data_IF_241855284303
#
_entry.id   IF_241855284303
#
_cell.length_a   1.000
_cell.length_b   1.000
_cell.length_c   1.000
_cell.angle_alpha   90.00
_cell.angle_beta   90.00
_cell.angle_gamma   90.00
#
_symmetry.space_group_name_H-M   'P 1'
#
loop_
_entity.id
_entity.type
_entity.pdbx_description
1 polymer ?
#
# COMPACT_ATOMS: atom_id res chain seq x y z
N UNK A 1 10.40 18.17 -3.31
CA UNK A 1 10.44 17.54 -2.34
C UNK A 1 11.47 18.12 -1.58
N UNK A 2 13.05 18.11 -1.73
CA UNK A 2 14.06 19.24 -1.67
C UNK A 2 14.04 20.37 -0.64
N UNK A 3 13.39 21.12 -1.64
CA UNK A 3 13.02 22.33 -1.47
C UNK A 3 12.37 23.03 0.46
N UNK A 4 11.00 21.69 0.50
CA UNK A 4 10.23 21.81 1.62
C UNK A 4 11.18 21.29 2.59
N UNK A 5 11.60 20.17 2.49
CA UNK A 5 11.89 19.42 3.65
C UNK A 5 13.11 20.30 4.71
N UNK A 6 14.01 20.80 3.89
CA UNK A 6 14.99 22.04 4.68
C UNK A 6 14.04 23.30 5.36
N UNK A 7 13.21 23.42 4.93
CA UNK A 7 11.90 24.48 5.88
C UNK A 7 11.44 24.03 6.58
N UNK A 8 10.66 22.25 6.72
CA UNK A 8 9.52 21.98 7.40
C UNK A 8 10.51 21.19 8.23
N UNK A 9 11.86 21.29 8.50
CA UNK A 9 12.58 20.22 9.55
C UNK A 9 12.56 21.77 11.06
N UNK A 10 12.33 23.10 10.41
CA UNK A 10 12.41 23.91 11.86
C UNK A 10 11.40 23.50 12.99
N UNK A 11 10.24 22.63 12.24
CA UNK A 11 9.14 21.85 13.01
C UNK A 11 9.93 21.43 14.42
N UNK A 12 11.13 20.84 14.58
CA UNK A 12 11.40 20.04 14.89
C UNK A 12 12.13 20.77 16.55
N UNK A 13 13.22 22.12 16.15
CA UNK A 13 13.13 22.91 17.31
C UNK A 13 12.12 23.54 17.57
N UNK A 14 11.24 23.89 17.15
CA UNK A 14 9.91 24.92 18.03
C UNK A 14 9.61 23.76 18.47
N UNK A 15 9.19 22.48 17.89
CA UNK A 15 8.50 21.55 19.22
C UNK A 15 9.44 21.04 19.93
N UNK A 16 10.53 20.88 19.70
CA UNK A 16 11.54 20.92 21.12
C UNK A 16 11.60 22.21 22.40
N UNK A 17 11.33 23.40 21.70
CA UNK A 17 11.11 24.59 22.72
C UNK A 17 9.66 24.42 23.19
N UNK A 18 8.79 23.92 22.83
CA UNK A 18 7.77 24.24 23.50
C UNK A 18 7.04 22.86 24.49
N UNK A 19 7.84 21.57 23.80
CA UNK A 19 7.83 20.76 25.03
C UNK A 19 8.85 20.48 26.33
N UNK A 20 9.59 21.50 25.87
CA UNK A 20 10.68 22.00 27.17
C UNK A 20 10.18 22.42 28.10
N UNK A 21 9.23 23.73 27.45
CA UNK A 21 8.61 24.96 28.25
C UNK A 21 7.49 24.08 29.30
N UNK A 22 6.84 22.86 28.43
CA UNK A 22 5.84 22.24 28.92
C UNK A 22 6.02 21.19 30.08
N UNK A 23 7.24 20.31 29.75
CA UNK A 23 7.17 18.97 30.36
C UNK A 23 8.38 18.88 30.31
N UNK A 24 9.14 19.77 31.02
CA UNK A 24 10.80 20.15 31.30
C UNK A 24 11.30 19.60 32.60
N UNK A 25 10.33 19.06 33.12
CA UNK A 25 10.63 18.83 34.38
C UNK A 25 10.88 16.91 33.92
N UNK A 26 10.68 16.27 32.99
CA UNK A 26 10.72 14.66 32.59
C UNK A 26 11.84 15.01 31.06
N UNK A 27 13.28 14.94 31.34
CA UNK A 27 13.99 15.38 29.84
C UNK A 27 13.37 13.95 28.83
N UNK A 28 13.55 12.40 29.67
CA UNK A 28 13.01 11.60 28.47
C UNK A 28 11.87 11.61 27.96
N UNK A 29 10.56 12.47 28.72
CA UNK A 29 9.13 12.68 27.39
C UNK A 29 9.27 14.02 27.05
N UNK A 30 10.23 15.02 27.21
CA UNK A 30 10.35 15.99 26.10
C UNK A 30 11.39 15.56 24.71
N UNK A 31 12.20 14.67 25.30
CA UNK A 31 12.57 13.73 23.93
C UNK A 31 12.02 12.96 23.30
N UNK A 32 10.98 12.11 23.51
CA UNK A 32 10.17 11.23 22.82
C UNK A 32 9.19 12.13 22.60
N UNK A 33 8.15 13.27 22.76
CA UNK A 33 7.39 14.10 22.53
C UNK A 33 8.11 14.97 21.13
N UNK A 34 9.30 15.68 21.59
CA UNK A 34 9.65 16.00 20.09
C UNK A 34 10.16 15.76 19.26
N UNK A 35 10.78 14.01 19.57
CA UNK A 35 10.93 13.65 18.22
C UNK A 35 9.40 13.28 17.41
N UNK A 36 8.32 12.66 18.22
CA UNK A 36 6.72 12.06 17.78
C UNK A 36 6.28 13.38 17.13
N UNK A 37 6.41 14.85 17.65
CA UNK A 37 5.39 15.62 17.02
C UNK A 37 6.50 16.08 16.18
N UNK A 38 7.61 16.72 16.15
CA UNK A 38 8.97 16.95 15.67
C UNK A 38 8.76 16.54 14.01
N UNK A 39 9.28 15.28 14.18
CA UNK A 39 9.33 14.67 12.77
C UNK A 39 7.78 14.10 12.14
N UNK A 40 6.88 14.32 13.11
CA UNK A 40 6.00 13.99 12.76
C UNK A 40 5.15 14.73 11.75
N UNK A 41 5.04 15.80 12.24
CA UNK A 41 4.31 16.93 11.19
C UNK A 41 5.40 17.52 10.64
N UNK A 42 7.22 17.26 10.20
CA UNK A 42 7.39 17.80 9.42
C UNK A 42 7.67 16.52 8.30
N UNK A 43 7.63 15.29 8.42
CA UNK A 43 7.39 14.32 7.84
C UNK A 43 5.73 14.33 6.72
N UNK A 44 5.02 14.54 7.85
CA UNK A 44 3.36 14.47 7.86
C UNK A 44 3.27 15.86 6.63
N UNK A 45 3.73 16.95 6.73
CA UNK A 45 3.36 18.02 6.33
C UNK A 45 4.43 17.93 4.97
N UNK A 46 5.30 17.64 4.92
CA UNK A 46 6.08 17.63 3.49
C UNK A 46 5.36 17.08 2.65
N UNK A 47 4.66 15.98 2.65
CA UNK A 47 3.95 15.08 1.76
C UNK A 47 2.41 16.01 1.50
N UNK A 48 1.82 16.96 2.13
CA UNK A 48 0.70 17.58 1.93
C UNK A 48 0.41 17.75 0.08
N UNK A 49 1.78 18.40 -0.44
CA UNK A 49 1.02 18.60 -1.84
C UNK A 49 1.12 17.28 -2.57
N UNK A 50 1.37 15.85 -2.33
CA UNK A 50 1.08 14.69 -2.97
C UNK A 50 -0.39 14.71 -2.92
N UNK A 51 -0.74 15.34 -1.77
CA UNK A 51 -2.63 14.63 -1.49
C UNK A 51 -3.26 14.63 -2.39
N UNK A 52 -2.97 15.77 -3.41
CA UNK A 52 -4.05 16.14 -4.44
C UNK A 52 -4.20 15.41 -5.60
N UNK A 53 -2.76 14.59 -5.83
CA UNK A 53 -2.03 14.12 -7.12
C UNK A 53 -2.22 12.67 -6.86
N UNK A 54 -2.41 12.23 -5.23
CA UNK A 54 -2.74 10.77 -5.73
C UNK A 54 -4.21 10.76 -5.00
N UNK A 55 -5.02 11.84 -4.91
CA UNK A 55 -6.80 11.18 -4.67
C UNK A 55 -7.05 11.42 -6.09
N UNK A 56 -6.26 12.40 -7.20
CA UNK A 56 -7.03 11.71 -8.74
C UNK A 56 -6.31 10.33 -9.28
N UNK A 57 -5.07 10.57 -8.83
CA UNK A 57 -4.69 8.81 -9.10
C UNK A 57 -5.33 7.87 -8.87
N UNK A 58 -5.33 7.79 -7.42
CA UNK A 58 -6.25 6.22 -6.80
C UNK A 58 -7.36 6.56 -6.70
N UNK A 59 -8.28 7.81 -7.32
CA UNK A 59 -9.41 7.87 -7.48
C UNK A 59 -9.95 6.87 -8.45
N UNK A 60 -8.79 7.58 -9.52
CA UNK A 60 -9.21 7.21 -11.05
C UNK A 60 -9.01 5.65 -11.17
N UNK A 61 -8.02 5.18 -10.52
CA UNK A 61 -7.23 3.54 -10.74
C UNK A 61 -8.45 2.76 -10.05
N UNK A 62 -9.41 3.58 -8.63
CA UNK A 62 -10.11 2.27 -8.01
C UNK A 62 -11.36 2.50 -8.91
N UNK A 63 -12.01 3.35 -9.44
CA UNK A 63 -12.92 3.74 -10.57
C UNK A 63 -12.94 2.73 -11.93
N UNK A 64 -11.39 2.69 -12.23
CA UNK A 64 -11.22 1.86 -13.81
C UNK A 64 -11.11 0.31 -13.28
N UNK A 65 -10.58 0.06 -11.79
CA UNK A 65 -10.42 -1.52 -11.39
C UNK A 65 -12.11 -2.06 -11.15
N UNK A 66 -12.83 -1.56 -10.73
CA UNK A 66 -14.15 -1.39 -10.34
C UNK A 66 -15.02 -1.68 -11.51
N UNK A 67 -15.08 -0.86 -12.39
CA UNK A 67 -15.73 -0.86 -14.34
C UNK A 67 -15.28 -2.09 -14.56
N UNK A 68 -13.40 -2.34 -14.32
CA UNK A 68 -13.24 -3.48 -15.29
C UNK A 68 -14.02 -4.89 -14.66
N UNK A 69 -14.34 -4.84 -13.35
CA UNK A 69 -14.40 -6.24 -12.48
C UNK A 69 -16.32 -6.47 -13.15
N UNK A 70 -17.10 -5.24 -13.23
CA UNK A 70 -18.08 -4.92 -13.06
C UNK A 70 -18.52 -5.40 -14.72
N UNK A 71 -17.57 -4.84 -15.95
CA UNK A 71 -17.86 -5.73 -17.61
C UNK A 71 -17.49 -6.80 -17.42
N UNK A 72 -16.72 -7.47 -16.67
CA UNK A 72 -16.62 -8.85 -16.37
C UNK A 72 -17.83 -9.68 -16.03
N UNK A 73 -18.09 -9.29 -14.97
CA UNK A 73 -19.38 -9.24 -14.66
C UNK A 73 -20.72 -9.49 -15.05
N UNK A 74 -20.74 -8.47 -15.59
CA UNK A 74 -22.37 -8.23 -17.11
C UNK A 74 -21.88 -8.64 -18.38
N UNK A 75 -21.26 -9.26 -18.36
CA UNK A 75 -20.81 -9.80 -19.98
C UNK A 75 -21.53 -10.49 -20.19
N UNK A 76 -21.75 -10.20 -22.04
CA UNK A 76 -22.65 -11.07 -22.39
C UNK A 76 -22.54 -11.47 -24.06
N UNK A 77 -21.88 -12.08 -24.37
CA UNK A 77 -21.53 -12.74 -25.73
C UNK A 77 -21.86 -11.87 -26.40
N UNK A 78 -23.55 -12.12 -26.98
CA UNK A 78 -24.14 -10.75 -27.87
C UNK A 78 -23.82 -9.64 -27.80
N UNK A 79 -23.54 -9.03 -26.66
CA UNK A 79 -23.09 -7.87 -26.50
C UNK A 79 -21.80 -7.27 -27.05
N UNK A 80 -21.11 -8.43 -26.87
CA UNK A 80 -19.79 -8.09 -27.38
C UNK A 80 -19.04 -7.33 -28.84
N UNK A 81 -18.23 -6.76 -28.84
CA UNK A 81 -18.09 -5.75 -29.68
C UNK A 81 -16.73 -6.67 -30.53
N UNK A 82 -17.00 -6.96 -32.31
CA UNK A 82 -16.33 -7.71 -32.72
C UNK A 82 -15.79 -6.88 -33.80
N UNK A 83 -14.36 -6.78 -34.03
CA UNK A 83 -13.10 -5.86 -34.74
C UNK A 83 -14.49 -5.81 -36.11
N UNK A 84 -14.71 -6.76 -36.67
CA UNK A 84 -15.60 -7.33 -37.84
C UNK A 84 -16.85 -8.11 -37.73
N UNK A 85 -18.16 -7.39 -37.52
CA UNK A 85 -19.33 -8.10 -37.01
C UNK A 85 -19.66 -8.80 -37.76
N UNK A 86 -18.99 -9.07 -39.40
CA UNK A 86 -19.13 -10.80 -39.78
C UNK A 86 -18.74 -11.94 -39.22
N UNK A 87 -17.25 -11.75 -38.81
CA UNK A 87 -16.87 -12.65 -37.90
C UNK A 87 -17.47 -13.35 -36.53
N UNK A 88 -19.20 -12.71 -35.96
CA UNK A 88 -19.21 -12.62 -35.04
C UNK A 88 -19.72 -14.18 -34.73
N UNK A 89 -20.74 -14.38 -36.07
CA UNK A 89 -20.76 -16.10 -36.44
C UNK A 89 -19.81 -17.37 -36.21
N UNK A 90 -19.12 -16.42 -36.43
CA UNK A 90 -17.31 -17.55 -36.64
C UNK A 90 -17.46 -18.31 -35.21
N UNK A 91 -17.04 -16.77 -34.40
CA UNK A 91 -16.66 -16.70 -33.11
C UNK A 91 -17.80 -17.43 -31.96
N UNK A 92 -19.32 -17.28 -32.44
CA UNK A 92 -20.19 -17.74 -31.98
C UNK A 92 -19.59 -19.35 -31.79
N UNK A 93 -19.74 -20.03 -33.29
CA UNK A 93 -19.64 -21.29 -33.88
C UNK A 93 -18.47 -21.76 -32.81
N UNK A 94 -17.09 -21.25 -32.75
CA UNK A 94 -16.46 -21.41 -31.92
C UNK A 94 -16.60 -21.51 -30.37
N UNK A 95 -16.66 -20.77 -30.07
CA UNK A 95 -17.16 -20.28 -28.28
C UNK A 95 -18.89 -21.76 -27.95
N UNK A 96 -19.45 -22.16 -29.37
CA UNK A 96 -20.52 -23.14 -28.92
C UNK A 96 -19.77 -24.63 -29.24
N UNK A 97 -18.59 -24.77 -29.94
CA UNK A 97 -17.95 -26.20 -29.84
C UNK A 97 -17.04 -26.33 -28.63
N UNK A 98 -16.43 -25.37 -28.16
CA UNK A 98 -15.26 -25.31 -27.20
C UNK A 98 -16.10 -25.78 -25.82
N UNK A 99 -17.56 -25.12 -25.61
CA UNK A 99 -18.31 -25.00 -24.72
C UNK A 99 -19.32 -26.96 -24.34
N UNK A 100 -19.37 -26.77 -25.67
CA UNK A 100 -19.84 -28.23 -26.12
C UNK A 100 -19.27 -29.46 -25.50
N UNK A 101 -17.58 -29.52 -25.84
CA UNK A 101 -16.72 -30.24 -25.29
C UNK A 101 -16.31 -29.92 -24.42
N UNK A 102 -16.41 -29.26 -23.78
CA UNK A 102 -16.20 -29.24 -22.05
C UNK A 102 -17.55 -29.62 -20.85
N UNK A 103 -18.16 -30.26 -20.94
CA UNK A 103 -19.06 -30.28 -20.23
C UNK A 103 -19.11 -30.35 -18.77
N UNK A 104 -17.79 -29.65 -18.13
CA UNK A 104 -17.35 -29.17 -16.49
C UNK A 104 -17.14 -27.56 -16.47
N UNK A 105 -17.29 -26.98 -17.81
CA UNK A 105 -16.90 -25.45 -17.51
C UNK A 105 -18.33 -24.31 -17.80
N UNK A 106 -18.48 -23.89 -16.64
CA UNK A 106 -19.84 -22.85 -16.68
C UNK A 106 -20.91 -23.27 -16.68
N UNK A 107 -21.38 -24.43 -16.01
CA UNK A 107 -22.36 -25.15 -16.15
C UNK A 107 -22.97 -24.39 -14.96
N UNK A 108 -24.22 -23.32 -15.49
CA UNK A 108 -25.18 -22.84 -13.79
C UNK A 108 -25.91 -23.94 -13.33
N UNK A 109 -25.73 -23.86 -12.52
CA UNK A 109 -26.65 -24.46 -11.18
C UNK A 109 -28.40 -24.73 -11.42
N UNK A 110 -28.96 -23.30 -11.60
CA UNK A 110 -29.42 -22.55 -11.81
C UNK A 110 -30.56 -23.40 -13.31
N UNK A 111 -29.38 -23.38 -13.85
CA UNK A 111 -30.31 -23.76 -15.22
C UNK A 111 -29.26 -24.55 -16.47
N UNK A 112 -29.66 -25.87 -15.61
CA UNK A 112 -28.98 -27.06 -15.82
C UNK A 112 -28.74 -27.51 -17.23
N UNK A 113 -29.79 -27.07 -18.23
CA UNK A 113 -29.96 -27.02 -19.60
C UNK A 113 -29.76 -26.07 -20.11
N UNK A 114 -28.92 -25.37 -19.87
CA UNK A 114 -28.28 -23.87 -20.66
C UNK A 114 -28.06 -24.34 -22.21
N UNK A 115 -27.36 -23.54 -22.96
CA UNK A 115 -26.97 -23.78 -24.37
C UNK A 115 -25.14 -23.76 -24.05
N UNK A 116 -24.51 -23.99 -25.37
CA UNK A 116 -23.03 -23.12 -24.60
C UNK A 116 -22.41 -21.96 -24.54
N UNK A 117 -23.41 -21.53 -25.24
CA UNK A 117 -23.01 -19.83 -25.19
C UNK A 117 -23.75 -19.50 -23.92
N UNK A 118 -24.85 -19.72 -23.35
CA UNK A 118 -24.99 -19.39 -21.96
C UNK A 118 -24.03 -20.08 -20.91
N UNK A 119 -23.50 -21.10 -20.94
CA UNK A 119 -22.32 -21.88 -20.21
C UNK A 119 -20.91 -20.80 -20.55
N UNK A 120 -21.01 -20.60 -21.60
CA UNK A 120 -19.88 -19.48 -22.18
C UNK A 120 -19.66 -18.00 -20.66
N UNK A 121 -20.98 -17.56 -20.71
CA UNK A 121 -21.52 -16.10 -20.46
C UNK A 121 -21.41 -16.12 -19.00
N UNK A 122 -21.91 -17.76 -18.18
CA UNK A 122 -21.65 -18.09 -16.80
C UNK A 122 -20.52 -18.16 -16.50
N UNK A 123 -19.82 -18.84 -17.20
CA UNK A 123 -17.77 -19.08 -16.86
C UNK A 123 -17.20 -17.42 -16.86
N UNK A 124 -17.87 -17.10 -17.76
CA UNK A 124 -17.05 -15.54 -17.82
C UNK A 124 -17.47 -14.47 -16.30
N UNK A 125 -19.03 -14.22 -16.27
CA UNK A 125 -19.51 -13.78 -15.03
C UNK A 125 -19.32 -13.98 -13.42
N UNK A 126 -18.53 -15.47 -13.48
CA UNK A 126 -18.14 -16.11 -12.41
C UNK A 126 -16.90 -16.64 -12.17
N UNK A 127 -16.78 -18.08 -12.98
CA UNK A 127 -15.43 -18.50 -12.24
C UNK A 127 -14.45 -17.47 -13.04
N UNK A 128 -14.25 -16.77 -14.40
CA UNK A 128 -13.56 -15.88 -15.14
C UNK A 128 -13.03 -15.06 -14.08
N UNK A 129 -14.32 -13.89 -13.52
CA UNK A 129 -14.17 -12.93 -13.04
C UNK A 129 -13.82 -13.03 -11.45
N UNK A 130 -13.91 -14.33 -10.88
CA UNK A 130 -13.60 -14.99 -9.88
C UNK A 130 -11.61 -15.39 -10.19
N UNK A 131 -11.07 -15.25 -11.01
CA UNK A 131 -10.25 -16.08 -11.23
C UNK A 131 -9.27 -14.74 -11.90
N UNK A 132 -9.89 -13.66 -12.30
CA UNK A 132 -9.14 -12.42 -12.55
C UNK A 132 -9.17 -11.75 -11.15
N UNK A 133 -10.29 -11.75 -10.61
CA UNK A 133 -10.30 -10.95 -9.09
C UNK A 133 -8.98 -11.79 -8.34
N UNK A 134 -9.12 -12.90 -8.11
CA UNK A 134 -7.86 -13.54 -7.14
C UNK A 134 -6.54 -13.52 -8.11
N UNK A 135 -6.16 -13.19 -8.96
CA UNK A 135 -4.84 -12.95 -9.66
C UNK A 135 -4.82 -10.86 -9.75
N UNK A 136 -5.60 -10.36 -9.97
CA UNK A 136 -5.50 -8.63 -10.09
C UNK A 136 -5.48 -8.35 -8.69
N UNK A 137 -5.95 -9.31 -7.94
CA UNK A 137 -6.28 -8.96 -6.27
C UNK A 137 -7.47 -7.38 -6.32
N UNK A 138 -6.98 -7.42 -5.01
CA UNK A 138 -8.54 -5.98 -4.60
C UNK A 138 -6.88 -4.98 -5.02
N UNK A 139 -7.58 -3.82 -5.20
CA UNK A 139 -7.19 -2.60 -5.44
C UNK A 139 -6.68 -2.30 -3.93
N UNK A 140 -6.95 -2.46 -2.70
CA UNK A 140 -6.34 -2.33 -1.79
C UNK A 140 -5.22 -3.65 -0.96
N UNK A 141 -5.23 -4.31 -1.85
CA UNK A 141 -3.98 -5.49 -1.71
C UNK A 141 -2.95 -5.09 -2.21
N UNK A 142 -1.77 -4.49 -2.16
CA UNK A 142 -0.51 -4.42 -2.21
C UNK A 142 0.25 -5.16 -1.87
N UNK A 143 1.27 -5.66 -2.90
CA UNK A 143 2.65 -6.53 -2.28
C UNK A 143 3.20 -5.65 -1.56
N UNK A 144 4.03 -5.88 -0.33
CA UNK A 144 4.65 -5.30 0.49
C UNK A 144 6.06 -4.81 -0.39
N UNK A 145 6.63 -5.82 -1.31
CA UNK A 145 7.40 -5.11 -2.19
C UNK A 145 7.62 -3.88 -3.04
N UNK A 146 6.19 -3.47 -3.95
CA UNK A 146 6.14 -2.92 -4.44
C UNK A 146 5.80 -1.33 -3.18
N UNK A 147 5.30 -2.04 -2.32
CA UNK A 147 5.45 -0.48 -1.29
C UNK A 147 6.31 -0.07 -0.83
N UNK A 148 7.82 -0.78 -1.14
CA UNK A 148 8.63 -0.45 -0.18
C UNK A 148 9.68 0.06 -1.72
N UNK A 149 9.43 -0.23 -2.49
CA UNK A 149 9.80 0.67 -4.30
C UNK A 149 9.10 2.07 -4.16
N UNK A 150 8.05 1.88 -3.87
CA UNK A 150 7.71 3.13 -4.29
C UNK A 150 8.13 4.16 -3.26
N UNK A 151 8.73 4.65 -1.73
CA UNK A 151 9.50 4.77 -0.88
C UNK A 151 11.00 4.89 -1.76
N UNK A 152 11.53 4.56 -2.56
CA UNK A 152 12.92 3.98 -2.75
C UNK A 152 13.51 5.97 -2.79
N UNK A 153 12.98 6.55 -3.43
CA UNK A 153 13.44 8.12 -3.22
C UNK A 153 13.64 8.44 -1.89
N UNK A 154 13.22 8.38 -0.83
CA UNK A 154 13.05 8.59 0.70
C UNK A 154 13.79 7.86 1.03
N UNK A 155 14.10 6.29 0.30
CA UNK A 155 15.03 5.75 1.41
C UNK A 155 16.68 6.01 0.78
N UNK A 156 16.70 6.36 -0.37
CA UNK A 156 18.15 7.45 -1.14
C UNK A 156 18.31 8.57 0.28
N UNK A 157 17.45 9.17 0.22
CA UNK A 157 17.10 10.20 1.65
C UNK A 157 17.73 10.13 2.86
N UNK A 158 17.54 8.93 3.01
CA UNK A 158 17.42 8.06 4.58
C UNK A 158 19.28 7.99 4.48
N UNK A 159 19.36 7.10 3.42
CA UNK A 159 21.22 6.79 3.73
C UNK A 159 21.64 8.28 3.10
N UNK A 160 21.48 9.65 2.36
CA UNK A 160 21.98 10.56 2.90
C UNK A 160 22.24 11.11 3.89
N UNK A 161 20.88 11.39 4.83
CA UNK A 161 20.89 11.81 6.09
C UNK A 161 21.54 10.79 6.74
N UNK A 162 21.81 9.44 7.34
CA UNK A 162 22.06 9.13 7.97
C UNK A 162 24.06 9.14 8.02
N UNK A 163 24.44 9.24 6.57
CA UNK A 163 25.52 9.43 6.11
C UNK A 163 26.38 11.20 6.77
N UNK A 164 24.89 11.94 6.28
CA UNK A 164 25.43 13.45 6.25
C UNK A 164 24.71 14.06 7.73
N UNK A 165 25.27 13.25 8.48
CA UNK A 165 24.42 13.70 10.08
C UNK A 165 23.75 14.92 9.84
N UNK A 166 22.50 14.71 9.62
CA UNK A 166 21.13 15.85 9.75
C UNK A 166 21.77 16.88 8.58
N UNK A 167 22.75 16.68 7.91
CA UNK A 167 23.56 18.00 7.83
C UNK A 167 24.26 18.84 7.85
N UNK A 168 24.71 18.85 9.29
CA UNK A 168 25.77 19.25 10.08
C UNK A 168 26.89 18.46 10.25
N UNK A 169 28.08 19.59 10.28
CA UNK A 169 29.21 18.51 10.53
C UNK A 169 29.43 16.97 11.57
N UNK A 170 29.45 16.00 11.40
CA UNK A 170 29.06 15.10 12.05
C UNK A 170 29.73 14.74 13.14
N UNK A 171 31.05 15.64 13.60
CA UNK A 171 31.59 15.94 14.97
C UNK A 171 30.63 16.59 16.07
N UNK A 172 29.90 17.93 15.63
CA UNK A 172 29.02 18.68 16.38
C UNK A 172 27.60 18.29 16.12
N UNK A 173 27.26 16.93 15.12
CA UNK A 173 26.09 16.16 15.29
C UNK A 173 25.68 15.59 16.40
N UNK A 174 26.39 14.78 17.39
CA UNK A 174 26.40 13.82 18.25
C UNK A 174 26.52 14.89 19.69
N UNK A 175 26.83 16.37 19.43
CA UNK A 175 26.98 17.05 20.27
C UNK A 175 25.81 18.09 20.79
N UNK A 176 25.13 18.17 19.44
CA UNK A 176 24.46 18.79 19.63
C UNK A 176 22.97 18.54 19.60
N UNK A 177 23.10 17.44 19.62
CA UNK A 177 21.72 16.23 19.93
C UNK A 177 22.52 16.23 21.49
N UNK A 178 21.59 16.85 22.14
CA UNK A 178 21.85 16.35 23.39
C UNK A 178 21.70 14.87 23.92
N UNK A 179 22.76 14.19 24.02
CA UNK A 179 22.27 12.90 25.23
C UNK A 179 22.83 11.86 24.24
N UNK A 180 23.37 11.45 23.48
CA UNK A 180 24.65 10.45 22.64
C UNK A 180 25.88 10.21 23.58
N UNK A 181 26.37 9.41 23.56
CA UNK A 181 27.22 9.08 24.02
C UNK A 181 28.73 9.09 23.46
N UNK A 182 28.41 8.75 21.88
CA UNK A 182 29.63 8.84 21.21
C UNK A 182 28.77 8.93 19.55
N UNK A 183 29.68 9.31 18.62
CA UNK A 183 28.79 9.34 17.14
C UNK A 183 28.91 8.36 16.52
N UNK A 184 29.52 6.91 16.71
CA UNK A 184 28.97 5.68 16.07
C UNK A 184 27.99 5.58 16.96
N UNK A 185 27.51 5.93 17.97
CA UNK A 185 26.11 5.42 18.81
C UNK A 185 25.25 6.04 18.21
N UNK A 186 25.37 7.84 17.86
CA UNK A 186 24.34 8.63 17.29
C UNK A 186 24.51 7.57 15.61
N UNK A 187 24.98 7.51 15.06
CA UNK A 187 24.93 6.75 13.46
C UNK A 187 24.53 5.73 13.22
N UNK A 188 24.48 5.15 14.51
CA UNK A 188 23.78 3.45 14.49
C UNK A 188 22.39 3.72 14.62
N UNK A 189 22.08 4.50 15.82
CA UNK A 189 21.07 4.87 16.32
C UNK A 189 19.93 5.48 14.89
N UNK A 190 20.70 6.65 14.28
CA UNK A 190 19.79 6.92 12.96
C UNK A 190 19.70 5.74 11.76
N UNK A 191 20.67 4.82 11.50
CA UNK A 191 20.80 4.22 10.66
C UNK A 191 19.04 3.03 11.02
N UNK A 192 19.27 2.66 12.38
CA UNK A 192 18.44 1.86 12.93
C UNK A 192 16.93 2.11 12.45
N UNK A 193 16.97 3.79 13.06
CA UNK A 193 15.62 4.00 12.98
C UNK A 193 14.76 4.45 11.18
N UNK A 194 16.06 4.71 10.43
CA UNK A 194 15.85 4.57 8.97
C UNK A 194 15.40 3.01 8.88
N UNK A 195 16.08 2.29 9.34
CA UNK A 195 15.85 0.72 9.03
C UNK A 195 14.29 0.41 9.67
N UNK A 196 13.91 0.71 10.62
CA UNK A 196 12.46 0.51 11.03
C UNK A 196 11.09 1.18 10.09
N UNK A 197 11.91 2.83 9.47
CA UNK A 197 10.74 3.40 8.82
C UNK A 197 10.79 2.62 6.99
N UNK A 198 11.97 2.19 6.54
CA UNK A 198 11.82 1.46 5.28
C UNK A 198 11.10 0.44 5.60
N UNK A 199 11.12 -0.60 6.32
CA UNK A 199 10.99 -2.10 6.24
C UNK A 199 9.52 -2.31 7.12
N UNK A 200 9.28 -1.05 7.75
CA UNK A 200 7.91 -1.39 9.15
C UNK A 200 6.82 -0.67 8.70
N UNK A 201 7.43 0.95 8.36
CA UNK A 201 6.12 2.01 8.43
C UNK A 201 5.80 2.06 7.04
N UNK A 202 6.95 2.70 6.32
CA UNK A 202 6.45 3.40 5.12
C UNK A 202 5.60 2.32 3.89
N UNK A 203 6.01 0.92 4.20
CA UNK A 203 5.28 0.07 3.27
C UNK A 203 3.77 -0.09 3.65
N UNK A 204 3.29 0.46 5.00
CA UNK A 204 2.14 0.22 5.13
C UNK A 204 1.34 1.31 5.01
N UNK A 205 1.45 2.68 4.74
CA UNK A 205 0.77 3.49 4.30
C UNK A 205 0.07 3.72 3.09
N UNK A 206 0.48 3.25 1.55
CA UNK A 206 -0.38 2.77 0.97
C UNK A 206 -1.50 1.96 1.04
N UNK A 207 -1.48 0.36 1.26
CA UNK A 207 -2.77 -0.18 2.39
C UNK A 207 -3.37 0.57 3.00
N UNK A 208 -3.28 1.26 4.03
CA UNK A 208 -3.97 2.35 4.57
C UNK A 208 -5.00 3.33 3.99
N UNK A 209 -3.83 3.57 3.29
CA UNK A 209 -4.66 4.81 2.20
C UNK A 209 -5.75 4.30 1.12
N UNK A 210 -5.28 3.35 0.82
CA UNK A 210 -6.28 2.77 -0.30
C UNK A 210 -7.57 1.62 0.05
N UNK A 211 -7.52 1.73 1.45
CA UNK A 211 -8.33 0.67 2.27
C UNK A 211 -9.50 2.18 2.97
N UNK A 212 -8.83 2.97 2.82
CA UNK A 212 -9.82 4.22 3.21
C UNK A 212 -10.44 4.93 2.38
N UNK A 213 -9.71 5.16 1.53
CA UNK A 213 -10.25 5.53 -0.12
C UNK A 213 -11.57 4.62 -0.68
N UNK A 214 -11.37 3.36 -0.93
CA UNK A 214 -12.33 1.93 -0.87
C UNK A 214 -13.30 2.18 -0.14
N UNK A 215 -13.48 2.41 1.07
CA UNK A 215 -14.05 2.38 2.32
C UNK A 215 -15.54 3.86 1.90
N UNK A 216 -14.59 4.82 1.75
CA UNK A 216 -15.65 6.17 1.66
C UNK A 216 -15.48 5.82 0.09
N UNK A 217 -15.02 5.68 -1.20
CA UNK A 217 -15.76 5.53 -2.49
C UNK A 217 -17.09 5.17 -2.72
N UNK A 218 -17.23 3.69 -1.97
CA UNK A 218 -18.51 2.78 -1.90
C UNK A 218 -19.17 3.61 -0.72
N UNK A 219 -18.80 4.26 0.64
CA UNK A 219 -19.96 4.35 1.28
C UNK A 219 -20.74 5.76 1.20
N UNK A 220 -19.89 6.68 0.34
CA UNK A 220 -20.70 8.29 -0.22
C UNK A 220 -20.83 7.93 -1.45
N UNK A 221 -21.00 6.80 -2.45
CA UNK A 221 -21.28 7.00 -3.52
C UNK A 221 -22.13 8.46 -4.12
N UNK A 222 -23.02 8.37 -3.01
CA UNK A 222 -24.00 9.38 -3.63
C UNK A 222 -24.25 10.69 -3.52
N UNK A 223 -22.83 11.14 -2.95
CA UNK A 223 -22.27 12.85 -2.23
C UNK A 223 -21.19 12.96 -2.79
N UNK A 224 -21.08 13.28 -3.86
CA UNK A 224 -19.58 13.43 -4.52
C UNK A 224 -19.03 14.26 -4.17
N UNK A 225 -19.51 15.43 -3.67
CA UNK A 225 -18.56 16.44 -2.71
C UNK A 225 -18.02 16.47 -1.31
N UNK A 226 -18.64 15.08 -0.92
CA UNK A 226 -18.56 14.23 1.01
C UNK A 226 -17.34 13.68 0.44
N UNK A 227 -17.75 12.82 -0.60
CA UNK A 227 -16.41 11.65 -1.15
C UNK A 227 -15.31 12.04 -1.38
N UNK A 228 -15.13 13.15 -2.10
CA UNK A 228 -14.09 14.29 -2.50
C UNK A 228 -13.34 14.24 -1.38
N UNK A 229 -13.81 14.91 -0.34
CA UNK A 229 -13.16 15.92 0.97
C UNK A 229 -12.63 14.53 1.86
N UNK A 230 -13.50 13.25 1.98
CA UNK A 230 -13.66 12.67 2.78
C UNK A 230 -12.19 11.53 2.08
N UNK A 231 -12.20 11.50 1.06
CA UNK A 231 -11.03 10.79 0.65
C UNK A 231 -9.53 11.61 0.31
N UNK A 232 -9.55 12.89 0.13
CA UNK A 232 -8.04 14.24 0.15
C UNK A 232 -8.07 13.81 2.08
N UNK A 233 -8.68 13.66 3.23
CA UNK A 233 -8.67 14.01 4.16
C UNK A 233 -7.97 12.46 4.69
N UNK A 234 -8.28 11.59 4.10
CA UNK A 234 -8.05 10.25 4.41
C UNK A 234 -6.52 10.00 3.79
N UNK A 235 -6.11 10.86 2.26
CA UNK A 235 -4.67 10.52 1.96
C UNK A 235 -3.78 11.46 2.75
N UNK A 236 -4.84 12.36 3.78
CA UNK A 236 -3.94 13.51 4.10
C UNK A 236 -3.40 12.63 5.42
N UNK A 237 -4.23 11.85 6.36
CA UNK A 237 -4.42 11.48 7.63
C UNK A 237 -3.57 10.42 7.32
N UNK A 238 -3.45 9.24 6.03
CA UNK A 238 -2.41 8.23 6.08
C UNK A 238 -1.11 8.92 6.04
N UNK A 239 -0.48 10.15 5.40
CA UNK A 239 0.69 10.74 5.37
C UNK A 239 0.72 11.05 6.92
N UNK A 240 0.10 11.93 7.38
CA UNK A 240 0.12 12.08 9.29
C UNK A 240 0.80 11.28 9.91
N UNK A 241 -0.19 10.20 9.55
CA UNK A 241 -0.07 8.71 10.33
C UNK A 241 1.44 8.41 10.31
N UNK A 242 1.78 8.10 8.87
CA UNK A 242 2.78 7.80 8.55
C UNK A 242 4.04 8.35 8.88
N UNK A 243 4.22 9.76 9.15
CA UNK A 243 5.05 10.76 10.09
C UNK A 243 4.94 10.55 11.51
N UNK A 244 3.67 10.49 11.97
CA UNK A 244 3.86 10.41 14.14
C UNK A 244 4.12 8.85 13.98
N UNK A 245 3.57 8.10 13.15
CA UNK A 245 4.71 6.84 13.51
C UNK A 245 5.86 6.33 13.43
N UNK A 246 6.38 6.85 12.06
CA UNK A 246 7.79 7.17 12.40
C UNK A 246 8.46 7.78 13.79
N UNK A 247 8.13 9.12 13.53
CA UNK A 247 8.38 10.37 14.99
C UNK A 247 8.09 9.70 16.15
N UNK A 248 6.74 8.50 16.28
CA UNK A 248 6.92 7.85 17.70
C UNK A 248 7.74 6.74 18.14
N UNK A 249 8.12 6.29 16.74
CA UNK A 249 9.24 5.12 17.01
C UNK A 249 10.96 5.54 17.28
N UNK A 250 11.33 6.65 16.59
CA UNK A 250 12.62 7.42 16.61
C UNK A 250 12.41 8.08 17.67
N UNK A 251 11.33 8.87 18.47
CA UNK A 251 11.62 9.04 19.69
C UNK A 251 11.60 7.63 20.83
N UNK A 252 10.47 6.74 20.73
CA UNK A 252 11.08 5.82 21.79
C UNK A 252 12.69 5.58 21.88
N UNK A 253 12.71 4.73 20.71
CA UNK A 253 14.56 4.72 20.53
C UNK A 253 15.86 5.30 21.06
N UNK A 254 15.55 7.02 20.67
CA UNK A 254 16.35 7.89 21.03
C UNK A 254 16.05 8.23 22.50
N UNK A 255 15.34 8.20 23.21
CA UNK A 255 14.96 7.81 24.64
C UNK A 255 15.47 6.65 25.16
N UNK A 256 15.45 5.46 24.64
CA UNK A 256 15.75 4.34 25.09
C UNK A 256 16.99 4.46 25.08
N UNK A 257 18.09 4.92 23.72
CA UNK A 257 19.21 4.83 24.38
C UNK A 257 20.22 5.86 25.16
N UNK A 258 19.19 7.21 25.23
CA UNK A 258 19.92 8.57 25.79
C UNK A 258 19.66 7.94 27.10
N UNK A 259 18.75 7.39 27.67
CA UNK A 259 18.09 7.65 29.02
C UNK A 259 18.56 5.88 29.86
N UNK A 260 19.17 5.13 29.02
CA UNK A 260 19.72 3.73 29.34
C UNK A 260 18.77 3.25 30.17
N UNK A 261 17.44 3.51 30.45
CA UNK A 261 16.53 2.75 30.99
C UNK A 261 15.32 1.87 30.81
N UNK A 262 15.87 0.86 31.26
CA UNK A 262 14.74 -0.34 30.54
C UNK A 262 13.75 -0.03 30.55
N UNK A 263 12.65 0.75 30.82
CA UNK A 263 11.36 0.95 30.24
C UNK A 263 11.29 1.27 28.58
N UNK A 264 11.99 2.12 28.75
CA UNK A 264 12.12 3.01 27.47
C UNK A 264 12.45 1.65 26.20
N UNK A 265 13.50 1.16 26.29
CA UNK A 265 13.95 -0.18 25.80
C UNK A 265 13.17 -1.28 25.77
N UNK A 266 12.06 -1.72 26.31
CA UNK A 266 10.87 -2.27 26.87
C UNK A 266 9.49 -2.00 25.84
N UNK A 267 9.09 -0.19 25.91
CA UNK A 267 8.35 0.55 24.87
C UNK A 267 8.57 0.48 24.02
N UNK A 268 10.09 0.33 22.80
CA UNK A 268 10.45 0.62 21.64
C UNK A 268 10.23 -0.47 21.08
N UNK A 269 10.78 -1.96 21.78
CA UNK A 269 10.98 -3.25 21.59
C UNK A 269 9.26 -3.79 21.14
N UNK A 270 8.18 -2.82 22.11
CA UNK A 270 7.01 -3.72 22.15
C UNK A 270 6.36 -3.04 20.73
N UNK A 271 7.17 -1.42 20.45
CA UNK A 271 6.60 -1.12 19.38
C UNK A 271 7.00 -2.00 17.97
N UNK A 272 8.15 -1.77 17.89
CA UNK A 272 8.97 -2.88 17.06
C UNK A 272 8.10 -4.19 16.76
N UNK A 273 7.94 -4.98 17.58
CA UNK A 273 6.58 -6.14 18.23
C UNK A 273 5.68 -5.47 17.01
N UNK A 274 5.00 -4.77 17.65
CA UNK A 274 3.60 -4.43 17.15
C UNK A 274 3.62 -3.84 15.50
N UNK A 275 4.60 -3.43 14.88
CA UNK A 275 4.78 -3.23 13.42
C UNK A 275 4.92 -4.14 13.01
N UNK A 276 5.77 -5.29 13.65
CA UNK A 276 5.68 -6.48 12.57
C UNK A 276 4.21 -7.62 12.36
N UNK A 277 3.81 -7.11 13.36
CA UNK A 277 2.12 -7.99 13.83
C UNK A 277 1.31 -6.80 12.59
N UNK A 278 1.49 -5.61 12.51
CA UNK A 278 0.92 -4.55 11.81
C UNK A 278 1.16 -4.77 10.18
N UNK A 279 2.13 -5.23 10.48
CA UNK A 279 2.83 -5.15 8.66
C UNK A 279 2.53 -7.02 7.98
N UNK A 280 2.18 -8.00 9.20
CA UNK A 280 1.71 -9.09 8.93
C UNK A 280 0.63 -9.59 8.26
N UNK A 281 -0.16 -8.63 9.80
CA UNK A 281 -2.19 -8.29 9.49
C UNK A 281 -2.23 -7.59 7.70
N UNK A 282 -1.52 -6.75 7.39
CA UNK A 282 -1.60 -6.00 6.51
C UNK A 282 -1.24 -6.77 4.91
N UNK A 283 -0.47 -7.77 5.38
CA UNK A 283 0.35 -8.03 3.92
C UNK A 283 -0.16 -9.45 3.85
N UNK A 284 -0.97 -9.96 5.33
CA UNK A 284 -1.02 -11.77 5.15
C UNK A 284 -1.80 -11.93 4.00
N UNK A 285 -2.73 -11.34 3.49
CA UNK A 285 -3.58 -11.82 2.33
C UNK A 285 -3.35 -12.51 1.14
N UNK A 286 -2.43 -12.74 1.19
CA UNK A 286 -1.72 -13.16 -0.42
C UNK A 286 -0.70 -14.52 -0.15
N UNK A 287 -0.44 -14.56 0.87
CA UNK A 287 0.74 -16.46 1.25
C UNK A 287 -0.53 -17.64 0.91
N UNK A 288 -1.49 -17.42 1.14
CA UNK A 288 -2.54 -18.27 1.03
C UNK A 288 -2.49 -18.69 -0.52
N UNK A 289 -3.37 -17.93 -1.08
CA UNK A 289 -3.73 -17.50 -2.51
C UNK A 289 -2.56 -18.30 -3.55
N UNK A 290 -1.29 -17.52 -3.28
CA UNK A 290 -0.31 -17.99 -3.98
C UNK A 290 0.08 -19.06 -4.02
N UNK A 291 0.35 -19.88 -2.92
CA UNK A 291 0.37 -21.28 -2.24
C UNK A 291 -0.56 -22.00 -2.30
N UNK A 292 -1.92 -21.80 -2.24
CA UNK A 292 -2.94 -22.59 -3.17
C UNK A 292 -3.41 -22.83 -4.56
N UNK A 293 -2.88 -21.81 -5.10
CA UNK A 293 -2.99 -22.24 -6.57
C UNK A 293 -1.63 -22.65 -7.22
N UNK A 294 -0.48 -22.36 -6.36
CA UNK A 294 0.60 -23.63 -6.72
C UNK A 294 0.86 -24.56 -6.04
N UNK A 295 -0.18 -25.41 -5.28
CA UNK A 295 -0.61 -26.85 -4.47
C UNK A 295 -1.54 -27.36 -5.41
N UNK A 296 -2.56 -26.97 -5.73
CA UNK A 296 -3.37 -26.62 -6.89
C UNK A 296 -3.08 -27.41 -8.33
N UNK A 297 -1.48 -27.85 -8.29
CA UNK A 297 -0.75 -27.92 -9.77
C UNK A 297 -1.57 -29.12 -10.83
N UNK A 298 -2.41 -29.46 -10.49
CA UNK A 298 -3.50 -30.20 -11.62
C UNK A 298 -4.04 -29.05 -12.72
N UNK A 299 -3.81 -27.44 -12.61
CA UNK A 299 -4.23 -27.18 -13.29
C UNK A 299 -3.07 -27.27 -15.01
N UNK A 300 -3.51 -28.37 -15.75
CA UNK A 300 -3.16 -28.24 -16.82
C UNK A 300 -3.23 -27.16 -17.62
N UNK A 301 -2.35 -26.33 -17.53
CA UNK A 301 -2.40 -25.35 -19.06
C UNK A 301 -3.38 -25.82 -19.87
N UNK A 302 -4.78 -25.38 -20.34
CA UNK A 302 -5.57 -25.81 -21.59
C UNK A 302 -4.81 -25.00 -22.62
N UNK A 303 -3.93 -26.02 -23.17
CA UNK A 303 -2.83 -25.89 -24.49
C UNK A 303 -4.04 -25.60 -25.16
N UNK A 304 -4.58 -24.33 -25.28
CA UNK A 304 -5.69 -24.08 -26.45
C UNK A 304 -4.41 -23.83 -27.65
N UNK A 305 -4.35 -24.94 -28.44
CA UNK A 305 -3.61 -24.99 -29.55
C UNK A 305 -3.86 -24.27 -30.35
N UNK A 306 -3.57 -22.73 -30.37
CA UNK A 306 -3.83 -21.55 -31.33
C UNK A 306 -3.44 -21.87 -32.99
N UNK A 307 -2.18 -22.77 -33.01
CA UNK A 307 -2.29 -23.47 -34.27
C UNK A 307 -3.39 -24.11 -35.26
N UNK A 308 -4.19 -24.23 -34.68
CA UNK A 308 -5.10 -24.89 -35.33
C UNK A 308 -6.40 -23.39 -35.65
N UNK A 309 -6.11 -22.47 -34.86
CA UNK A 309 -6.92 -20.96 -35.66
C UNK A 309 -6.12 -20.68 -37.10
N UNK A 310 -5.28 -20.75 -37.19
CA UNK A 310 -4.05 -20.19 -38.24
C UNK A 310 -4.65 -21.48 -39.38
N UNK A 311 -5.20 -22.47 -39.47
CA UNK A 311 -5.38 -23.25 -40.50
C UNK A 311 -6.49 -23.30 -41.25
N UNK A 312 -7.66 -22.15 -40.68
CA UNK A 312 -9.06 -22.08 -41.31
C UNK A 312 -9.32 -20.40 -41.67
N UNK A 313 -8.43 -19.69 -42.02
CA UNK A 313 -8.40 -18.80 -42.52
C UNK A 313 -7.02 -18.75 -43.90
#
# INVERSE_FOLDING_TARGET
MWLFDNRLSILIPMTAAFMEERFGGSPNLVTFLTQTFGIGLSLGLSYMPAVLFNYISFSRKIGLHDMMLRQVKEYEFKNAKCAVESDRAIVEKEVTELFAEMDHLGKNPDSPGAGPVECFNYYINNEFADTISAQVGSVSKLPWTICVLVFLPLNFEALANVLGCDGVPCEEAWVAEEGFSSMPEYIASNALSWCEGIFLIYPTTYPVMLTGLKYFTHKLDGYPVLRMISCVLTIAAAYMYMGFLIGSVTGLQSTAIISGEPMWYAAWALSVAGLFYWNHFLFRGRTALGQELGAHGDYRPVNINVRKISASL
#
